data_IF_039599377746
#
_entry.id   IF_039599377746
#
_cell.length_a   1.000
_cell.length_b   1.000
_cell.length_c   1.000
_cell.angle_alpha   90.00
_cell.angle_beta   90.00
_cell.angle_gamma   90.00
#
_symmetry.space_group_name_H-M   'P 1'
#
loop_
_entity.id
_entity.type
_entity.pdbx_description
1 polymer ?
#
# COMPACT_ATOMS: atom_id res chain seq x y z
N UNK A 1 -0.10 -25.58 4.66
CA UNK A 1 0.65 -24.44 5.02
C UNK A 1 0.11 -23.66 3.19
N UNK A 2 -0.04 -22.70 3.63
CA UNK A 2 -0.85 -22.14 2.31
C UNK A 2 0.01 -20.95 2.29
N UNK A 3 1.16 -21.11 1.23
CA UNK A 3 2.30 -20.02 0.15
C UNK A 3 1.66 -18.56 0.05
N UNK A 4 1.68 -17.64 1.14
CA UNK A 4 0.75 -16.11 0.50
C UNK A 4 2.07 -15.80 -0.31
N UNK A 5 1.91 -15.70 -1.81
CA UNK A 5 2.44 -15.14 -2.57
C UNK A 5 2.80 -13.64 -1.99
N UNK A 6 3.53 -13.02 -1.99
CA UNK A 6 3.93 -11.57 -1.51
C UNK A 6 3.39 -10.95 -2.43
N UNK A 7 2.19 -9.69 -2.70
CA UNK A 7 2.27 -8.36 -3.18
C UNK A 7 3.75 -7.72 -3.63
N UNK A 8 3.60 -7.39 -4.59
CA UNK A 8 5.04 -6.69 -5.06
C UNK A 8 4.34 -5.28 -5.48
N UNK A 9 4.25 -4.14 -5.37
CA UNK A 9 4.28 -3.17 -5.84
C UNK A 9 5.59 -2.09 -6.27
N UNK A 10 5.49 -2.16 -7.71
CA UNK A 10 6.71 -1.10 -8.33
C UNK A 10 5.85 -0.04 -8.64
N UNK A 11 6.78 0.80 -8.34
CA UNK A 11 6.22 2.31 -8.79
C UNK A 11 5.83 2.71 -10.37
N UNK A 12 6.83 1.83 -11.23
CA UNK A 12 7.03 2.22 -12.92
C UNK A 12 6.52 0.94 -13.49
N UNK A 13 5.41 0.51 -12.48
CA UNK A 13 4.81 -0.30 -13.56
C UNK A 13 3.01 0.10 -13.05
N UNK A 14 2.83 1.03 -12.35
CA UNK A 14 1.99 1.70 -11.57
C UNK A 14 0.81 2.05 -12.25
N UNK A 15 -0.46 2.00 -12.43
CA UNK A 15 -1.31 2.81 -13.59
C UNK A 15 -1.44 4.30 -12.91
N UNK A 16 -1.27 4.66 -11.71
CA UNK A 16 -1.42 5.72 -10.82
C UNK A 16 0.02 6.80 -11.26
N UNK A 17 1.40 6.45 -11.79
CA UNK A 17 2.37 6.81 -11.55
C UNK A 17 1.74 7.99 -12.61
N UNK A 18 2.85 9.45 -11.76
CA UNK A 18 3.00 10.75 -12.52
C UNK A 18 1.23 11.15 -12.42
N UNK A 19 0.64 10.74 -11.52
CA UNK A 19 -0.75 11.43 -11.10
C UNK A 19 -1.03 11.72 -9.54
N UNK A 20 -2.02 12.53 -9.27
CA UNK A 20 -2.03 13.03 -7.69
C UNK A 20 -2.11 12.03 -6.79
N UNK A 21 -2.00 10.88 -7.11
CA UNK A 21 -2.47 9.85 -6.01
C UNK A 21 -1.04 9.53 -5.79
N UNK A 22 0.08 10.08 -6.12
CA UNK A 22 1.02 9.10 -6.04
C UNK A 22 1.62 10.23 -4.60
N UNK A 23 1.35 11.80 -4.55
CA UNK A 23 1.64 12.25 -3.94
C UNK A 23 0.62 12.01 -2.14
N UNK A 24 -0.24 11.14 -2.27
CA UNK A 24 -0.70 10.71 -1.19
C UNK A 24 -0.40 9.31 -0.75
N UNK A 25 0.78 8.43 -1.62
CA UNK A 25 1.17 7.07 -2.06
C UNK A 25 1.92 6.84 -0.34
N UNK A 26 1.80 5.65 0.57
CA UNK A 26 2.06 5.18 1.41
C UNK A 26 3.47 4.77 1.08
N UNK A 27 4.08 4.50 -0.47
CA UNK A 27 5.47 3.79 -0.86
C UNK A 27 5.92 4.45 -0.27
N UNK A 28 5.91 6.28 -0.69
CA UNK A 28 7.38 6.40 -0.45
C UNK A 28 7.47 6.82 0.78
N UNK A 29 6.70 6.99 1.96
CA UNK A 29 6.80 6.70 3.33
C UNK A 29 7.56 5.59 3.55
N UNK A 30 6.78 4.01 2.92
CA UNK A 30 7.87 2.59 3.47
C UNK A 30 9.15 2.90 2.81
N UNK A 31 9.58 3.07 1.39
CA UNK A 31 10.74 2.90 0.66
C UNK A 31 11.74 4.26 1.20
N UNK A 32 11.48 5.07 1.93
CA UNK A 32 12.02 6.45 2.39
C UNK A 32 12.74 5.81 4.12
N UNK A 33 12.44 5.03 4.24
CA UNK A 33 12.68 4.29 5.61
C UNK A 33 14.19 3.54 5.47
N UNK A 34 14.90 3.23 6.65
CA UNK A 34 15.94 2.43 6.88
C UNK A 34 16.06 1.05 7.05
N UNK A 35 16.59 0.14 6.36
CA UNK A 35 16.04 -1.71 6.23
C UNK A 35 15.36 -1.88 7.36
N UNK A 36 16.29 -1.42 8.51
CA UNK A 36 15.88 -2.26 9.69
C UNK A 36 14.22 -1.83 10.26
N UNK A 37 13.89 -0.78 10.09
CA UNK A 37 12.33 0.32 9.96
C UNK A 37 11.12 -0.77 9.44
N UNK A 38 11.05 -2.09 9.74
CA UNK A 38 10.38 -2.93 9.54
C UNK A 38 8.46 -2.34 10.19
N UNK A 39 7.97 -2.36 8.68
CA UNK A 39 5.87 -1.93 9.31
C UNK A 39 5.17 -2.99 9.98
N UNK A 40 5.18 -3.39 11.00
CA UNK A 40 4.61 -4.08 11.52
C UNK A 40 3.29 -3.90 11.33
N UNK A 41 2.33 -4.04 11.20
CA UNK A 41 0.20 -4.26 11.51
C UNK A 41 0.15 -5.28 12.31
N UNK A 42 -0.70 -5.35 13.34
CA UNK A 42 -1.28 -6.05 14.18
C UNK A 42 -2.64 -6.43 13.57
N UNK A 43 -3.45 -7.26 14.51
CA UNK A 43 -4.42 -7.56 14.00
C UNK A 43 -5.91 -6.71 14.15
N UNK A 44 -5.38 -6.12 15.24
CA UNK A 44 -6.62 -4.64 15.70
C UNK A 44 -6.39 -3.84 14.60
N UNK A 45 -4.81 -3.12 14.59
CA UNK A 45 -4.93 -2.22 13.86
C UNK A 45 -5.44 -2.28 12.15
N UNK A 46 -5.06 -3.46 11.51
CA UNK A 46 -5.57 -3.92 10.43
C UNK A 46 -7.23 -3.76 9.92
N UNK A 47 -7.43 -4.26 11.45
CA UNK A 47 -9.09 -4.28 11.30
C UNK A 47 -9.45 -2.69 11.51
N UNK A 48 -8.73 -1.66 12.08
CA UNK A 48 -9.33 -0.62 11.77
C UNK A 48 -8.96 0.20 10.62
N UNK A 49 -8.17 -0.15 9.84
CA UNK A 49 -7.62 0.52 8.48
C UNK A 49 -8.71 0.21 8.16
N UNK A 50 -9.22 -1.10 8.03
CA UNK A 50 -10.62 -1.76 6.93
C UNK A 50 -11.67 -1.08 7.52
N UNK A 51 -12.09 -0.53 8.83
CA UNK A 51 -13.06 0.18 9.05
C UNK A 51 -13.10 1.52 8.82
N UNK A 52 -11.79 1.90 8.61
CA UNK A 52 -11.65 3.40 8.17
C UNK A 52 -12.05 3.45 6.64
N UNK A 53 -11.30 2.94 5.96
CA UNK A 53 -11.67 2.58 4.40
C UNK A 53 -12.99 2.36 4.13
N UNK A 54 -13.64 1.25 4.87
CA UNK A 54 -15.10 1.34 4.35
C UNK A 54 -15.80 2.49 4.96
N UNK A 55 -15.88 3.11 5.71
CA UNK A 55 -16.37 4.52 5.81
C UNK A 55 -15.67 5.55 5.11
N UNK A 56 -15.27 5.60 4.23
CA UNK A 56 -13.96 6.41 3.67
C UNK A 56 -13.11 7.48 3.98
N UNK A 57 -13.00 7.28 4.88
CA UNK A 57 -11.73 8.18 5.78
C UNK A 57 -10.32 8.04 5.18
N UNK A 58 -10.28 6.86 4.88
CA UNK A 58 -9.04 6.10 4.26
C UNK A 58 -8.87 5.83 2.54
N UNK A 59 -7.96 6.19 2.05
CA UNK A 59 -8.18 5.61 0.37
C UNK A 59 -7.94 4.26 0.85
N UNK A 60 -8.80 3.25 0.21
CA UNK A 60 -8.54 1.69 -0.46
C UNK A 60 -7.30 1.65 -1.72
N UNK A 61 -6.98 0.26 -0.86
CA UNK A 61 -5.44 0.00 -2.22
C UNK A 61 -5.81 0.41 -3.96
N UNK A 62 -5.40 1.45 -4.17
CA UNK A 62 -5.02 2.21 -5.33
C UNK A 62 -4.13 1.48 -6.78
N UNK A 63 -3.27 0.50 -5.94
CA UNK A 63 -2.29 -0.02 -6.85
C UNK A 63 -2.94 -0.87 -8.10
N UNK A 64 -2.88 -0.55 -9.47
CA UNK A 64 -3.14 -1.36 -10.17
C UNK A 64 -1.78 -1.54 -11.25
N UNK A 65 -1.40 -2.36 -11.80
CA UNK A 65 -0.23 -2.69 -12.87
C UNK A 65 -1.03 -2.46 -14.05
N UNK A 66 0.03 -1.58 -14.71
CA UNK A 66 -0.34 -1.27 -16.50
C UNK A 66 -0.41 -2.67 -16.95
N UNK A 67 -1.25 -3.16 -17.63
CA UNK A 67 -0.89 -4.27 -18.43
C UNK A 67 -0.56 -3.69 -20.11
N UNK A 68 0.78 -4.52 -20.16
CA UNK A 68 1.66 -3.90 -21.79
C UNK A 68 0.87 -4.71 -22.62
#
# INVERSE_FOLDING_TARGET
MTEHQPMTISCDECTMQHTTACDDCVVTFICGREPDDAVIIDVAEARAVRLLSDAGLVPKLRYSRHVS
#
